data_IF_142148298123
#
_entry.id   IF_142148298123
#
_cell.length_a   1.000
_cell.length_b   1.000
_cell.length_c   1.000
_cell.angle_alpha   90.00
_cell.angle_beta   90.00
_cell.angle_gamma   90.00
#
_symmetry.space_group_name_H-M   'P 1'
#
loop_
_entity.id
_entity.type
_entity.pdbx_description
1 polymer ?
#
# COMPACT_ATOMS: atom_id res chain seq x y z
N UNK A 1 -22.56 84.96 4.28
CA UNK A 1 -23.46 83.36 4.00
C UNK A 1 -21.95 82.81 3.42
N UNK A 2 -21.68 81.89 3.96
CA UNK A 2 -20.20 81.08 3.67
C UNK A 2 -20.70 79.71 3.27
N UNK A 3 -20.49 78.81 2.23
CA UNK A 3 -21.08 77.97 1.29
C UNK A 3 -19.39 76.86 1.67
N UNK A 4 -19.45 75.98 2.57
CA UNK A 4 -18.40 75.40 2.52
C UNK A 4 -18.49 74.23 1.69
N UNK A 5 -17.55 73.87 0.80
CA UNK A 5 -16.60 73.39 0.26
C UNK A 5 -16.46 71.71 0.77
N UNK A 6 -16.67 70.44 0.65
CA UNK A 6 -16.29 69.37 2.01
C UNK A 6 -15.82 68.51 0.78
N UNK A 7 -14.23 68.43 0.33
CA UNK A 7 -13.77 67.55 0.31
C UNK A 7 -13.79 66.15 0.39
N UNK A 8 -14.30 65.38 0.09
CA UNK A 8 -14.41 63.61 0.66
C UNK A 8 -12.80 63.13 0.16
N UNK A 9 -12.17 63.08 1.54
CA UNK A 9 -10.62 62.42 1.10
C UNK A 9 -11.05 60.90 1.00
N UNK A 10 -11.36 60.10 -0.04
CA UNK A 10 -11.07 58.47 0.30
C UNK A 10 -9.99 58.35 0.68
N UNK A 11 -10.08 57.44 1.80
CA UNK A 11 -8.66 56.93 2.13
C UNK A 11 -8.50 55.66 2.00
N UNK A 12 -8.05 55.14 0.41
CA UNK A 12 -8.38 53.41 0.53
C UNK A 12 -7.57 52.66 1.33
N UNK A 13 -7.85 51.90 1.81
CA UNK A 13 -7.42 50.62 3.21
C UNK A 13 -5.72 50.13 1.99
N UNK A 14 -4.74 50.95 2.36
CA UNK A 14 -3.64 49.86 2.08
C UNK A 14 -3.94 48.57 2.47
N UNK A 15 -4.13 47.42 1.48
CA UNK A 15 -4.20 46.07 2.06
C UNK A 15 -2.67 45.97 2.21
N UNK A 16 -2.07 45.49 3.40
CA UNK A 16 -0.31 44.76 3.76
C UNK A 16 -0.96 43.25 2.81
N UNK A 17 -0.84 42.69 1.90
CA UNK A 17 -0.86 42.02 1.61
C UNK A 17 0.73 41.07 2.06
N UNK A 18 -0.06 39.84 3.31
CA UNK A 18 0.91 39.04 4.06
C UNK A 18 1.77 38.39 2.91
N UNK A 19 3.14 38.14 3.73
CA UNK A 19 3.99 37.91 2.00
C UNK A 19 3.07 36.14 2.79
N UNK A 20 2.78 35.33 1.45
CA UNK A 20 1.94 33.82 1.70
C UNK A 20 3.49 33.43 1.74
N UNK A 21 3.28 32.72 3.26
CA UNK A 21 4.69 32.39 4.05
C UNK A 21 3.67 30.44 3.13
N UNK A 22 4.40 30.58 1.84
CA UNK A 22 4.71 29.27 1.75
C UNK A 22 4.49 28.32 2.97
N UNK A 23 3.69 27.64 3.47
CA UNK A 23 3.62 26.75 4.62
C UNK A 23 4.51 25.35 4.06
N UNK A 24 6.00 25.34 3.97
CA UNK A 24 7.30 24.39 4.07
C UNK A 24 6.47 23.29 4.66
N UNK A 25 5.81 22.50 4.77
CA UNK A 25 5.38 21.62 5.44
C UNK A 25 6.93 20.88 5.76
N UNK A 26 6.52 20.91 7.02
CA UNK A 26 8.22 20.58 7.77
C UNK A 26 8.28 18.86 8.24
N UNK A 27 8.93 18.74 7.34
CA UNK A 27 9.69 17.29 7.70
C UNK A 27 9.57 16.67 8.86
N UNK A 28 9.38 15.60 8.86
CA UNK A 28 9.26 14.26 10.10
C UNK A 28 11.22 14.28 10.58
N UNK A 29 11.18 14.59 11.81
CA UNK A 29 12.69 15.09 12.40
C UNK A 29 12.49 13.14 13.28
N UNK A 30 11.56 12.65 13.91
CA UNK A 30 11.52 11.07 14.15
C UNK A 30 10.66 10.19 13.86
N UNK A 31 11.19 9.67 12.54
CA UNK A 31 9.89 8.79 11.50
C UNK A 31 10.27 7.37 12.41
N UNK A 32 8.68 6.24 12.57
CA UNK A 32 8.98 4.78 12.88
C UNK A 32 9.40 4.31 11.99
N UNK A 33 9.98 3.40 12.34
CA UNK A 33 10.60 2.20 11.54
C UNK A 33 9.54 1.26 11.14
N UNK A 34 9.26 0.64 9.93
CA UNK A 34 8.87 -0.14 9.37
C UNK A 34 10.11 -1.25 8.85
N UNK A 35 9.69 -2.30 9.06
CA UNK A 35 10.76 -3.57 9.64
C UNK A 35 10.48 -4.80 8.50
N UNK A 36 11.59 -5.47 8.31
CA UNK A 36 11.36 -6.83 7.77
C UNK A 36 10.92 -7.81 8.35
N UNK A 37 9.80 -8.70 7.97
CA UNK A 37 8.82 -9.57 8.68
C UNK A 37 9.68 -10.09 9.45
N UNK A 38 11.07 -11.00 9.15
CA UNK A 38 11.64 -11.85 9.95
C UNK A 38 12.40 -11.51 10.59
N UNK A 39 12.73 -9.63 10.76
CA UNK A 39 13.44 -8.98 12.07
C UNK A 39 12.43 -8.98 13.31
N UNK A 40 11.11 -9.25 13.00
CA UNK A 40 10.27 -8.90 14.20
C UNK A 40 10.65 -10.15 15.11
N UNK A 41 10.38 -10.08 16.58
CA UNK A 41 10.08 -10.42 17.85
C UNK A 41 8.71 -11.44 17.95
N UNK A 42 8.65 -13.02 17.68
CA UNK A 42 7.62 -13.76 17.29
C UNK A 42 6.63 -12.92 18.53
N UNK A 43 6.36 -12.42 19.48
CA UNK A 43 5.53 -11.40 20.33
C UNK A 43 5.05 -10.23 19.18
N UNK A 44 5.26 -9.60 18.17
CA UNK A 44 5.22 -8.68 17.62
C UNK A 44 4.20 -9.10 16.55
N UNK A 45 4.91 -10.27 15.89
CA UNK A 45 4.11 -11.28 14.91
C UNK A 45 2.77 -11.76 15.70
N UNK A 46 2.68 -12.48 16.85
CA UNK A 46 1.60 -13.08 17.38
C UNK A 46 0.79 -11.93 17.72
N UNK A 47 0.94 -10.60 17.67
CA UNK A 47 -0.07 -9.32 17.80
C UNK A 47 -0.55 -9.07 16.51
N UNK A 48 0.25 -8.91 15.61
CA UNK A 48 -0.03 -8.85 14.15
C UNK A 48 -0.93 -9.39 14.12
N UNK A 49 -1.10 -10.70 13.90
CA UNK A 49 -2.00 -11.54 13.38
C UNK A 49 -3.37 -11.46 14.10
N UNK A 50 -3.19 -11.59 15.78
CA UNK A 50 -4.26 -10.83 16.77
C UNK A 50 -4.93 -9.85 16.43
N UNK A 51 -4.40 -8.88 15.83
CA UNK A 51 -4.89 -7.38 15.38
C UNK A 51 -5.75 -7.62 13.72
N UNK A 52 -5.57 -8.67 13.18
CA UNK A 52 -5.77 -9.24 11.78
C UNK A 52 -7.18 -9.74 12.05
N UNK A 53 -7.22 -10.83 12.40
CA UNK A 53 -8.20 -11.27 13.57
C UNK A 53 -9.50 -10.19 13.95
N UNK A 54 -9.16 -9.87 15.03
CA UNK A 54 -10.01 -8.55 15.42
C UNK A 54 -10.73 -7.89 14.71
N UNK A 55 -10.12 -7.40 13.29
CA UNK A 55 -11.09 -6.82 12.54
C UNK A 55 -11.96 -7.39 11.89
N UNK A 56 -12.16 -8.68 11.99
CA UNK A 56 -13.46 -9.54 11.51
C UNK A 56 -14.04 -9.40 12.63
N UNK A 57 -14.33 -9.05 14.01
CA UNK A 57 -15.22 -8.53 15.17
C UNK A 57 -15.65 -7.33 15.31
N UNK A 58 -15.30 -6.53 14.32
CA UNK A 58 -15.28 -4.72 14.24
C UNK A 58 -16.26 -4.61 13.23
N UNK A 59 -17.45 -3.63 14.04
CA UNK A 59 -19.12 -3.98 12.37
C UNK A 59 -17.66 -3.07 11.52
N UNK A 60 -18.65 -3.32 9.80
CA UNK A 60 -18.45 -2.52 8.91
C UNK A 60 -18.97 -1.42 8.98
N UNK A 61 -18.01 0.00 7.97
CA UNK A 61 -18.17 1.01 8.54
C UNK A 61 -18.57 1.66 7.45
N UNK A 62 -19.14 0.65 5.90
CA UNK A 62 -19.37 1.30 4.47
C UNK A 62 -21.36 1.03 4.52
N UNK A 63 -21.53 0.16 5.24
CA UNK A 63 -23.16 0.04 5.26
C UNK A 63 -23.52 -0.51 4.07
N UNK A 64 -22.79 -1.31 3.77
CA UNK A 64 -23.30 -2.41 2.38
C UNK A 64 -23.15 -3.69 2.83
N UNK A 65 -23.98 -4.21 2.08
CA UNK A 65 -24.55 -5.87 2.38
C UNK A 65 -23.28 -6.66 2.21
N UNK A 66 -22.53 -6.29 1.48
CA UNK A 66 -21.57 -7.28 0.59
C UNK A 66 -20.27 -7.88 1.96
N UNK A 67 -20.41 -6.01 2.95
CA UNK A 67 -19.30 -6.15 3.77
C UNK A 67 -19.83 -6.17 5.05
N UNK A 68 -19.57 -7.13 5.84
CA UNK A 68 -19.74 -7.85 7.06
C UNK A 68 -18.94 -7.08 7.80
N UNK A 69 -17.96 -6.90 8.04
CA UNK A 69 -16.58 -6.31 8.81
C UNK A 69 -15.97 -5.35 8.77
N UNK A 70 -15.29 -4.63 9.35
CA UNK A 70 -14.17 -4.15 9.31
C UNK A 70 -13.22 -4.36 8.41
N UNK A 71 -12.65 -5.91 8.76
CA UNK A 71 -11.98 -6.63 7.92
C UNK A 71 -12.13 -6.85 5.98
N UNK A 72 -13.64 -7.04 5.67
CA UNK A 72 -14.16 -7.11 4.64
C UNK A 72 -14.58 -5.69 4.05
N UNK A 73 -14.41 -4.82 4.25
CA UNK A 73 -14.25 -3.19 3.77
C UNK A 73 -13.05 -2.98 3.05
N UNK A 74 -12.08 -3.57 3.77
CA UNK A 74 -11.26 -3.44 2.92
C UNK A 74 -10.82 -3.88 1.38
N UNK A 75 -11.56 -5.41 1.69
CA UNK A 75 -11.27 -5.90 0.06
C UNK A 75 -12.23 -5.69 -0.75
N UNK A 76 -13.40 -4.98 0.44
CA UNK A 76 -14.51 -4.08 -0.91
C UNK A 76 -14.39 -3.31 -1.66
N UNK A 77 -13.19 -2.51 -0.83
CA UNK A 77 -13.13 -0.93 -1.56
C UNK A 77 -11.99 -1.28 -2.87
N UNK A 78 -11.19 -2.36 -2.34
CA UNK A 78 -10.27 -2.54 -3.33
C UNK A 78 -10.34 -3.16 -4.37
N UNK A 79 -11.82 -3.93 -4.50
CA UNK A 79 -12.04 -4.35 -5.45
C UNK A 79 -12.96 -3.89 -6.21
N UNK A 80 -14.01 -2.70 -5.92
CA UNK A 80 -14.50 -2.07 -6.28
C UNK A 80 -13.98 -0.41 -7.23
N UNK A 81 -13.14 -0.02 -6.56
CA UNK A 81 -12.71 0.81 -7.33
C UNK A 81 -11.37 0.59 -7.86
N UNK A 82 -11.29 -1.03 -8.37
CA UNK A 82 -9.87 -1.63 -8.93
C UNK A 82 -9.30 -0.75 -10.32
N UNK A 83 -9.82 -0.46 -11.33
CA UNK A 83 -9.86 0.39 -12.13
C UNK A 83 -9.27 2.12 -12.33
N UNK A 84 -9.18 2.59 -10.92
CA UNK A 84 -8.64 3.54 -10.97
C UNK A 84 -7.59 3.46 -9.76
N UNK A 85 -6.95 2.38 -9.50
CA UNK A 85 -6.43 2.04 -8.47
C UNK A 85 -4.93 1.21 -9.07
N UNK A 86 -4.95 0.52 -10.02
CA UNK A 86 -4.37 -0.43 -10.78
C UNK A 86 -4.22 -0.13 -11.66
N UNK A 87 -2.78 0.00 -12.49
CA UNK A 87 -2.50 0.13 -13.92
C UNK A 87 -2.70 1.29 -14.18
N UNK A 88 -2.36 2.21 -12.90
CA UNK A 88 -3.07 3.83 -13.26
C UNK A 88 -1.81 4.41 -12.36
N UNK A 89 -1.57 5.86 -12.29
CA UNK A 89 -0.12 6.74 -12.05
C UNK A 89 -1.01 6.48 -10.44
N UNK A 90 -2.46 6.65 -9.72
CA UNK A 90 -2.28 6.85 -8.38
C UNK A 90 -2.06 5.03 -7.34
N UNK A 91 -1.75 4.02 -8.53
CA UNK A 91 -1.55 2.87 -8.08
C UNK A 91 -0.24 3.10 -6.50
N UNK A 92 0.68 3.56 -6.46
CA UNK A 92 1.85 3.97 -5.21
C UNK A 92 1.32 4.47 -4.28
N UNK A 93 0.65 5.82 -4.46
CA UNK A 93 0.06 6.73 -3.63
C UNK A 93 -1.17 6.18 -2.76
N UNK A 94 -2.22 5.74 -3.52
CA UNK A 94 -2.92 4.72 -3.28
C UNK A 94 -3.01 3.91 -2.20
N UNK A 95 -2.30 2.95 -2.90
CA UNK A 95 -2.26 2.07 -1.69
C UNK A 95 -0.98 2.43 -0.11
N UNK A 96 -0.58 2.86 -0.67
CA UNK A 96 0.41 3.75 0.38
C UNK A 96 -0.90 4.75 1.76
N UNK A 97 -1.74 5.19 0.96
CA UNK A 97 -2.77 5.32 1.79
C UNK A 97 -3.42 4.38 2.12
N UNK A 98 -3.64 3.08 1.68
CA UNK A 98 -4.34 2.15 2.31
C UNK A 98 -3.42 1.08 3.12
N UNK A 99 -2.06 1.21 3.36
CA UNK A 99 -1.52 0.59 4.44
C UNK A 99 -1.87 1.27 5.33
N UNK A 100 -1.75 3.04 5.15
CA UNK A 100 -1.92 3.73 6.66
C UNK A 100 -3.22 3.34 7.49
N UNK A 101 -4.74 3.22 6.56
CA UNK A 101 -5.77 2.89 6.84
C UNK A 101 -5.45 1.80 7.58
N UNK A 102 -5.41 0.87 7.13
CA UNK A 102 -4.84 -0.35 7.79
C UNK A 102 -4.06 -0.25 9.21
N UNK A 103 -2.64 0.30 9.07
CA UNK A 103 -2.49 0.45 10.65
C UNK A 103 -3.22 0.96 11.69
N UNK A 104 -3.90 2.28 11.06
CA UNK A 104 -4.81 2.84 12.08
C UNK A 104 -6.23 1.72 12.33
N UNK A 105 -6.85 1.36 11.52
CA UNK A 105 -7.68 -0.31 12.22
C UNK A 105 -6.92 -0.99 13.23
N UNK A 106 -5.87 -1.41 12.81
CA UNK A 106 -5.43 -2.25 13.56
C UNK A 106 -5.14 -1.82 14.96
N UNK A 107 -4.41 -0.84 15.04
CA UNK A 107 -4.23 -0.20 16.43
C UNK A 107 -5.36 -0.03 17.39
N UNK A 108 -6.69 -0.21 16.92
CA UNK A 108 -7.71 -0.13 17.55
C UNK A 108 -8.06 -1.69 18.00
N UNK A 109 -7.39 -2.74 17.78
CA UNK A 109 -7.32 -4.09 18.09
C UNK A 109 -6.21 -4.60 18.55
N UNK A 110 -5.16 -3.18 18.83
CA UNK A 110 -4.08 -3.30 20.15
C UNK A 110 -2.56 -3.49 19.36
N UNK A 111 -2.14 -3.67 17.99
CA UNK A 111 -1.92 -3.17 17.26
C UNK A 111 -1.14 -2.34 16.83
N UNK A 112 0.38 -1.69 17.34
CA UNK A 112 0.84 -0.16 17.53
C UNK A 112 1.80 -0.38 16.44
N UNK A 113 2.72 -1.45 16.38
CA UNK A 113 4.06 -1.24 15.77
C UNK A 113 3.88 -0.84 14.46
N UNK A 114 4.33 -0.32 13.23
CA UNK A 114 4.25 -0.17 12.43
C UNK A 114 4.12 -1.13 11.25
N UNK A 115 3.11 -0.92 10.19
CA UNK A 115 2.97 -1.76 9.17
C UNK A 115 4.91 -3.04 8.89
N UNK A 116 5.07 -4.18 9.15
CA UNK A 116 5.82 -4.61 8.77
C UNK A 116 5.78 -5.04 6.98
N UNK A 117 6.99 -5.20 6.39
CA UNK A 117 7.25 -5.46 4.82
C UNK A 117 7.99 -6.54 4.63
N UNK A 118 7.57 -7.44 3.31
CA UNK A 118 7.63 -8.78 3.16
C UNK A 118 9.05 -8.80 1.82
N UNK A 119 10.07 -8.82 2.25
CA UNK A 119 10.89 -8.89 1.37
C UNK A 119 11.44 -9.65 0.23
N UNK A 120 10.56 -9.75 -0.42
CA UNK A 120 10.47 -11.07 -1.49
C UNK A 120 11.65 -11.55 -2.09
N UNK A 121 12.47 -10.35 -2.42
CA UNK A 121 13.52 -10.31 -2.89
C UNK A 121 14.50 -11.21 -2.58
N UNK A 122 14.35 -11.73 -1.39
CA UNK A 122 15.18 -12.90 -0.82
C UNK A 122 14.60 -14.23 -0.87
N UNK A 123 13.25 -14.67 -1.24
CA UNK A 123 12.44 -15.98 -1.90
C UNK A 123 12.27 -15.61 -3.36
N UNK A 124 13.46 -15.29 -3.82
CA UNK A 124 13.24 -15.67 -5.96
C UNK A 124 13.38 -16.36 -6.61
N UNK A 125 13.29 -17.92 -5.58
CA UNK A 125 12.99 -19.04 -6.75
C UNK A 125 11.93 -19.75 -5.68
N UNK A 126 11.21 -20.98 -6.84
CA UNK A 126 10.32 -21.84 -6.14
C UNK A 126 10.37 -22.38 -4.79
N UNK A 127 11.94 -22.98 -4.48
CA UNK A 127 12.25 -23.67 -3.05
C UNK A 127 12.56 -22.99 -2.20
N UNK A 128 12.81 -21.42 -2.28
CA UNK A 128 13.15 -20.78 -1.49
C UNK A 128 11.49 -19.80 -0.94
N UNK A 129 10.97 -19.49 -1.81
CA UNK A 129 9.93 -19.06 -1.81
C UNK A 129 8.89 -20.54 -0.98
N UNK A 130 8.36 -21.39 -1.52
CA UNK A 130 7.78 -22.68 -0.51
C UNK A 130 8.30 -22.59 0.99
N UNK A 131 9.81 -22.66 1.12
CA UNK A 131 10.17 -22.89 2.49
C UNK A 131 10.37 -21.51 2.94
N UNK A 132 10.03 -20.18 2.15
CA UNK A 132 10.34 -18.81 3.51
C UNK A 132 9.62 -19.19 4.60
N UNK A 133 10.46 -18.85 5.60
CA UNK A 133 9.66 -17.89 6.99
C UNK A 133 8.35 -17.03 7.20
N UNK A 134 7.60 -16.45 6.03
CA UNK A 134 6.88 -15.87 5.36
C UNK A 134 5.61 -16.99 5.74
N UNK A 135 6.12 -17.83 5.34
CA UNK A 135 4.94 -19.18 4.73
C UNK A 135 5.28 -19.87 6.05
N UNK A 136 5.40 -20.52 6.92
CA UNK A 136 5.85 -20.90 8.39
C UNK A 136 5.05 -20.81 9.13
N UNK A 137 4.25 -22.03 9.69
CA UNK A 137 2.66 -22.25 10.48
C UNK A 137 2.86 -21.29 11.78
N UNK A 138 4.11 -20.95 12.43
CA UNK A 138 4.27 -20.46 13.97
C UNK A 138 4.45 -18.89 13.27
N UNK A 139 5.63 -18.59 12.39
CA UNK A 139 6.42 -17.75 12.21
C UNK A 139 5.80 -16.59 11.15
N UNK A 140 4.96 -17.35 10.74
CA UNK A 140 4.83 -16.27 8.79
C UNK A 140 2.55 -16.43 8.83
N UNK A 141 2.44 -16.74 7.74
CA UNK A 141 0.96 -16.73 7.21
C UNK A 141 0.46 -18.44 7.23
N UNK A 142 1.11 -19.27 7.51
CA UNK A 142 1.12 -19.99 7.11
C UNK A 142 1.19 -20.73 5.48
N UNK A 143 1.35 -21.93 4.92
CA UNK A 143 1.69 -22.29 3.43
C UNK A 143 0.75 -22.36 2.40
N UNK A 144 0.64 -22.66 1.19
CA UNK A 144 -0.26 -23.10 0.33
C UNK A 144 -1.40 -23.69 1.14
N UNK A 145 -2.82 -23.68 0.57
CA UNK A 145 -4.05 -24.36 1.33
C UNK A 145 -3.67 -25.61 0.48
N UNK A 146 -4.21 -26.61 1.44
CA UNK A 146 -4.49 -27.86 1.32
C UNK A 146 -6.25 -28.48 1.03
N UNK A 147 -7.38 -27.39 1.59
CA UNK A 147 -7.96 -28.07 2.39
C UNK A 147 -9.25 -27.78 0.71
N UNK A 148 -10.47 -28.65 1.02
CA UNK A 148 -11.39 -28.55 -0.30
C UNK A 148 -11.91 -27.57 -0.23
N UNK A 149 -12.24 -26.61 -1.30
CA UNK A 149 -13.48 -25.69 -1.23
C UNK A 149 -13.89 -25.58 -2.83
N UNK A 150 -15.26 -25.25 -3.07
CA UNK A 150 -16.49 -24.93 -4.21
C UNK A 150 -15.25 -23.14 -5.03
N UNK A 151 -14.55 -22.38 -3.65
CA UNK A 151 -14.33 -21.41 -4.35
C UNK A 151 -13.03 -21.73 -5.13
N UNK A 152 -13.37 -20.43 -6.30
CA UNK A 152 -11.99 -20.39 -7.74
C UNK A 152 -10.73 -20.41 -7.22
N UNK A 153 -10.10 -20.91 -7.72
CA UNK A 153 -8.43 -20.84 -8.02
C UNK A 153 -7.70 -20.57 -6.62
N UNK A 154 -8.20 -21.75 -5.61
CA UNK A 154 -7.66 -21.61 -4.33
C UNK A 154 -8.00 -23.14 -3.95
N UNK A 155 -7.55 -23.51 -2.50
CA UNK A 155 -7.19 -24.38 -1.37
C UNK A 155 -7.72 -23.81 -0.07
N UNK A 156 -8.46 -23.97 1.00
CA UNK A 156 -8.55 -23.50 2.17
C UNK A 156 -7.14 -23.76 2.66
N UNK A 157 -6.77 -22.53 3.25
CA UNK A 157 -5.56 -22.75 4.35
C UNK A 157 -6.02 -23.56 5.93
N UNK A 158 -5.35 -24.40 5.74
CA UNK A 158 -5.55 -25.38 7.64
C UNK A 158 -4.98 -25.59 8.32
N UNK A 159 -3.70 -24.60 8.01
CA UNK A 159 -2.37 -24.79 8.81
C UNK A 159 -2.14 -23.04 9.27
N UNK A 160 -1.56 -23.04 10.34
CA UNK A 160 -0.87 -21.83 10.88
C UNK A 160 -1.68 -20.18 11.15
N UNK A 161 -1.23 -19.39 11.28
CA UNK A 161 -2.37 -18.32 12.20
C UNK A 161 -3.65 -18.52 11.40
N UNK A 162 -3.89 -18.31 10.33
CA UNK A 162 -5.18 -18.30 9.58
C UNK A 162 -6.03 -19.75 9.15
N UNK A 163 -5.47 -20.59 9.95
CA UNK A 163 -6.18 -22.16 9.63
C UNK A 163 -7.80 -21.82 10.18
N UNK A 164 -9.02 -22.32 9.40
CA UNK A 164 -10.30 -22.01 9.58
C UNK A 164 -10.55 -20.25 9.65
N UNK A 165 -9.83 -19.11 9.06
CA UNK A 165 -10.13 -17.86 8.99
C UNK A 165 -11.36 -17.95 7.28
N UNK A 166 -11.91 -17.19 7.80
CA UNK A 166 -13.38 -16.94 6.75
C UNK A 166 -13.47 -15.75 6.38
N UNK A 167 -13.75 -15.68 5.22
CA UNK A 167 -13.94 -14.19 4.69
C UNK A 167 -15.13 -14.46 4.09
N UNK A 168 -15.85 -13.03 4.30
CA UNK A 168 -17.57 -12.55 3.70
C UNK A 168 -17.89 -12.51 2.36
N UNK A 169 -16.46 -11.25 1.64
CA UNK A 169 -16.44 -10.84 0.24
C UNK A 169 -15.39 -11.86 -0.70
N UNK A 170 -16.01 -11.49 -1.94
CA UNK A 170 -17.03 -10.97 -2.59
C UNK A 170 -18.74 -12.31 -2.31
N UNK A 171 -18.47 -13.64 -1.32
CA UNK A 171 -19.29 -13.98 -1.01
C UNK A 171 -18.40 -14.98 0.35
N UNK A 172 -19.30 -15.57 1.05
CA UNK A 172 -18.69 -16.32 2.01
C UNK A 172 -18.21 -17.57 1.73
N UNK A 173 -16.15 -17.65 1.86
CA UNK A 173 -15.76 -18.89 2.09
C UNK A 173 -14.02 -18.87 3.35
N UNK A 174 -13.52 -19.72 3.09
CA UNK A 174 -12.47 -19.97 3.80
C UNK A 174 -11.63 -19.12 3.21
N UNK A 175 -10.28 -18.87 3.75
CA UNK A 175 -9.16 -18.06 3.03
C UNK A 175 -8.58 -18.73 2.27
N UNK A 176 -8.42 -18.64 0.77
CA UNK A 176 -7.58 -19.63 0.01
C UNK A 176 -6.42 -18.93 -1.04
N UNK A 177 -5.26 -20.79 -0.98
CA UNK A 177 -3.88 -20.03 -1.18
C UNK A 177 -4.12 -21.32 -1.93
N UNK A 178 -3.06 -20.94 -3.22
CA UNK A 178 -2.85 -22.58 -4.22
C UNK A 178 -1.56 -21.91 -4.61
N UNK A 179 -0.62 -22.10 -4.31
CA UNK A 179 1.03 -21.24 -5.12
C UNK A 179 1.04 -21.86 -6.33
N UNK A 180 1.29 -21.02 -7.07
CA UNK A 180 1.31 -21.36 -8.84
C UNK A 180 2.46 -20.53 -9.48
N UNK A 181 3.55 -21.35 -9.63
CA UNK A 181 4.60 -20.94 -10.39
C UNK A 181 4.41 -21.64 -11.82
N UNK A 182 3.26 -21.63 -12.46
CA UNK A 182 3.15 -22.29 -13.96
C UNK A 182 2.92 -20.44 -14.69
N UNK A 183 3.83 -20.72 -15.86
CA UNK A 183 3.92 -18.92 -16.50
C UNK A 183 3.70 -17.92 -15.32
N UNK A 184 4.29 -17.99 -13.99
CA UNK A 184 4.67 -16.79 -13.07
C UNK A 184 6.45 -17.30 -12.73
N UNK A 185 7.08 -16.61 -13.99
CA UNK A 185 8.45 -17.06 -13.48
C UNK A 185 8.71 -16.22 -12.11
N UNK A 186 9.41 -17.37 -11.61
CA UNK A 186 10.00 -16.47 -9.68
C UNK A 186 10.96 -15.43 -10.09
N UNK A 187 11.73 -15.48 -11.49
CA UNK A 187 12.63 -14.16 -12.07
C UNK A 187 12.02 -12.78 -11.78
N UNK A 188 10.73 -12.64 -11.76
CA UNK A 188 9.77 -11.19 -11.67
C UNK A 188 10.30 -10.39 -10.46
N UNK A 189 10.68 -11.01 -9.62
CA UNK A 189 10.96 -9.91 -8.44
C UNK A 189 12.93 -10.66 -7.66
N UNK A 190 13.31 -10.76 -8.54
CA UNK A 190 14.62 -11.30 -8.05
C UNK A 190 15.56 -9.82 -7.58
N UNK A 191 16.35 -9.98 -7.12
CA UNK A 191 17.12 -8.42 -6.74
C UNK A 191 17.90 -8.13 -7.67
N UNK A 192 17.98 -8.72 -8.58
CA UNK A 192 19.04 -8.46 -9.98
C UNK A 192 17.76 -7.29 -10.81
N UNK A 193 16.52 -7.95 -11.22
CA UNK A 193 15.77 -7.55 -11.54
C UNK A 193 14.89 -6.31 -10.60
N UNK A 194 14.72 -6.17 -9.42
CA UNK A 194 14.27 -4.96 -9.04
C UNK A 194 15.53 -3.93 -8.61
N UNK A 195 16.88 -4.32 -9.01
CA UNK A 195 18.12 -3.33 -8.98
C UNK A 195 17.60 -2.47 -10.66
N UNK A 196 17.65 -3.36 -11.27
CA UNK A 196 17.35 -3.04 -12.75
C UNK A 196 16.03 -1.70 -12.63
N UNK A 197 15.22 -2.08 -12.19
CA UNK A 197 13.67 -1.21 -12.04
C UNK A 197 14.12 0.53 -11.19
N UNK A 198 14.78 -0.35 -10.35
CA UNK A 198 15.69 0.86 -9.24
C UNK A 198 16.59 2.18 -10.44
N UNK A 199 16.36 1.81 -11.21
CA UNK A 199 17.25 2.29 -12.15
C UNK A 199 16.47 3.38 -13.20
N UNK A 200 15.24 3.35 -13.04
CA UNK A 200 14.76 4.06 -13.74
C UNK A 200 14.42 5.89 -13.70
N UNK A 201 14.66 6.83 -14.16
CA UNK A 201 14.79 7.67 -14.04
C UNK A 201 13.34 8.90 -13.86
N UNK A 202 12.64 8.35 -14.26
CA UNK A 202 11.02 8.99 -14.25
C UNK A 202 10.07 8.10 -13.40
N UNK A 203 9.06 8.21 -13.11
CA UNK A 203 7.76 7.62 -12.17
C UNK A 203 6.66 6.58 -13.42
N UNK A 204 6.53 7.01 -14.36
CA UNK A 204 6.18 6.21 -15.18
C UNK A 204 6.56 4.89 -15.55
N UNK A 205 8.13 5.02 -15.86
CA UNK A 205 8.77 3.44 -16.05
C UNK A 205 8.81 2.68 -14.70
N UNK A 206 9.10 3.66 -13.89
CA UNK A 206 9.40 3.02 -12.77
C UNK A 206 7.96 1.88 -12.13
N UNK A 207 7.17 3.03 -12.15
CA UNK A 207 5.60 2.63 -11.84
C UNK A 207 5.04 1.41 -12.42
N UNK A 208 4.94 1.67 -13.78
CA UNK A 208 5.10 -0.01 -14.90
C UNK A 208 5.54 -0.59 -14.63
N UNK A 209 6.93 -0.66 -14.61
CA UNK A 209 7.49 -2.19 -14.39
C UNK A 209 7.52 -2.67 -12.73
N UNK A 210 7.19 -1.68 -12.05
CA UNK A 210 7.45 -2.15 -10.25
C UNK A 210 5.82 -3.04 -10.37
N UNK A 211 4.73 -2.48 -11.05
CA UNK A 211 3.47 -2.95 -11.15
C UNK A 211 3.57 -4.34 -11.51
N UNK A 212 3.84 -4.33 -12.78
CA UNK A 212 3.51 -5.73 -13.79
C UNK A 212 4.58 -6.66 -13.41
N UNK A 213 5.84 -6.67 -12.72
CA UNK A 213 6.52 -7.32 -12.34
C UNK A 213 6.25 -7.82 -11.47
N UNK A 214 7.36 -6.89 -10.20
CA UNK A 214 7.25 -8.31 -8.91
C UNK A 214 6.00 -8.46 -8.33
N UNK A 215 4.95 -6.96 -8.51
CA UNK A 215 3.67 -6.82 -7.58
C UNK A 215 2.60 -7.74 -8.34
N UNK A 216 2.52 -7.58 -9.55
CA UNK A 216 1.41 -8.73 -10.57
C UNK A 216 1.65 -10.29 -10.23
N UNK A 217 3.59 -10.44 -10.28
CA UNK A 217 3.27 -11.65 -10.40
C UNK A 217 3.16 -12.44 -8.93
N UNK A 218 3.75 -11.54 -7.94
CA UNK A 218 3.46 -11.88 -6.46
C UNK A 218 2.01 -12.31 -5.94
N UNK A 219 1.09 -11.36 -6.77
CA UNK A 219 -0.46 -11.96 -6.24
C UNK A 219 -0.34 -13.33 -7.40
N UNK A 220 -0.39 -13.29 -8.89
CA UNK A 220 -0.18 -14.72 -9.00
C UNK A 220 0.14 -15.79 -8.64
N UNK A 221 1.27 -15.67 -7.82
CA UNK A 221 1.89 -16.49 -7.46
C UNK A 221 1.53 -17.28 -5.78
N UNK A 222 1.11 -16.72 -4.96
CA UNK A 222 0.35 -16.78 -3.98
C UNK A 222 -1.08 -17.45 -4.70
N UNK A 223 -1.82 -16.99 -5.44
CA UNK A 223 -2.98 -17.08 -6.00
C UNK A 223 -3.95 -17.27 -5.17
N UNK A 224 -5.38 -18.09 -4.83
CA UNK A 224 -6.62 -18.25 -3.96
C UNK A 224 -6.86 -16.91 -4.35
N UNK A 225 -7.52 -16.13 -3.25
CA UNK A 225 -7.35 -14.64 -2.43
C UNK A 225 -6.36 -13.90 -3.11
N UNK A 226 -5.37 -13.79 -2.79
CA UNK A 226 -4.15 -12.69 -3.12
C UNK A 226 -4.36 -12.43 -4.63
N UNK A 227 -4.50 -13.26 -5.55
CA UNK A 227 -4.65 -13.64 -6.88
C UNK A 227 -5.80 -12.40 -7.36
N UNK A 228 -7.20 -12.30 -6.84
CA UNK A 228 -8.17 -12.00 -7.26
C UNK A 228 -8.28 -10.06 -6.88
N UNK A 229 -9.16 -9.30 -7.20
CA UNK A 229 -9.41 -7.78 -6.64
C UNK A 229 -9.80 -7.65 -5.50
N UNK A 230 -10.33 -8.75 -4.81
CA UNK A 230 -10.34 -8.68 -3.67
C UNK A 230 -9.33 -9.51 -2.78
N UNK A 231 -7.77 -9.40 -2.91
CA UNK A 231 -6.58 -9.56 -2.82
C UNK A 231 -6.51 -9.03 -1.35
N UNK A 232 -6.89 -8.20 -0.64
CA UNK A 232 -7.07 -7.66 0.81
C UNK A 232 -7.53 -8.62 1.39
N UNK A 233 -8.91 -9.86 1.12
CA UNK A 233 -8.52 -11.08 1.61
C UNK A 233 -7.50 -11.45 2.46
N UNK A 234 -6.18 -11.57 1.85
CA UNK A 234 -5.21 -12.72 2.19
C UNK A 234 -4.28 -11.62 3.36
N UNK A 235 -4.50 -11.86 3.97
CA UNK A 235 -3.85 -10.89 5.32
C UNK A 235 -2.20 -10.53 4.82
N UNK A 236 -1.39 -11.52 4.12
CA UNK A 236 -0.39 -11.08 3.37
C UNK A 236 0.10 -9.64 2.18
N UNK A 237 -1.62 -9.79 1.93
CA UNK A 237 -1.61 -8.20 1.03
C UNK A 237 -0.95 -7.29 1.82
N UNK A 238 -0.66 -6.60 2.65
CA UNK A 238 -0.40 -5.25 3.24
C UNK A 238 1.28 -5.36 3.35
N UNK A 239 1.80 -6.31 3.62
CA UNK A 239 3.21 -6.85 3.87
C UNK A 239 3.85 -6.73 2.26
N UNK A 240 2.56 -7.32 1.41
CA UNK A 240 3.53 -7.31 0.00
C UNK A 240 3.20 -5.59 -0.24
N UNK A 241 2.15 -5.26 -0.19
CA UNK A 241 2.70 -3.47 -0.37
C UNK A 241 3.24 -2.77 0.54
N UNK A 242 3.77 -3.22 1.75
CA UNK A 242 4.51 -2.46 2.08
C UNK A 242 6.03 -2.57 1.41
N UNK A 243 6.45 -3.76 1.19
CA UNK A 243 7.35 -3.97 0.17
C UNK A 243 7.36 -3.44 -1.36
N UNK A 244 5.88 -3.20 -1.75
CA UNK A 244 6.05 -2.36 -3.07
C UNK A 244 6.35 -0.97 -2.47
N UNK A 245 5.70 -0.07 -1.63
CA UNK A 245 5.91 1.15 -1.12
C UNK A 245 7.20 1.60 -0.55
N UNK A 246 8.09 0.42 0.24
CA UNK A 246 9.54 0.34 0.28
C UNK A 246 10.51 0.79 -1.03
N UNK A 247 9.73 0.00 -1.88
CA UNK A 247 10.76 0.30 -3.17
C UNK A 247 10.44 1.59 -3.56
N UNK A 248 9.34 2.18 -3.48
CA UNK A 248 8.91 3.46 -3.96
C UNK A 248 9.86 4.51 -3.20
N UNK A 249 9.45 4.20 -1.69
CA UNK A 249 10.21 5.26 -0.69
C UNK A 249 12.28 5.35 -1.26
N UNK A 250 12.32 4.25 -1.65
CA UNK A 250 14.19 4.08 -1.59
C UNK A 250 14.22 4.56 -3.15
N UNK A 251 13.66 4.67 -4.26
CA UNK A 251 13.49 4.99 -5.58
C UNK A 251 13.38 6.47 -5.65
N UNK A 252 12.76 6.91 -4.23
CA UNK A 252 12.12 8.23 -4.32
C UNK A 252 14.17 9.09 -3.48
N UNK A 253 14.26 8.63 -2.81
CA UNK A 253 15.61 8.48 -1.83
C UNK A 253 15.82 10.25 -1.30
N UNK A 254 14.93 10.71 -1.19
CA UNK A 254 14.57 11.97 -0.92
C UNK A 254 15.16 13.06 -1.69
N UNK A 255 15.04 12.54 -2.97
CA UNK A 255 15.62 13.58 -4.59
C UNK A 255 14.11 14.43 -4.39
N UNK A 256 14.32 16.04 -4.45
CA UNK A 256 13.30 16.98 -4.69
C UNK A 256 12.22 16.12 -6.34
N UNK A 257 12.85 15.96 -7.44
CA UNK A 257 11.91 15.69 -8.71
C UNK A 257 11.31 14.85 -8.39
N UNK A 258 12.19 13.15 -7.77
CA UNK A 258 11.17 12.03 -7.76
C UNK A 258 10.07 12.67 -6.20
N UNK A 259 10.33 12.88 -5.52
CA UNK A 259 9.32 13.39 -4.61
C UNK A 259 7.92 13.72 -5.01
N UNK A 260 8.43 14.53 -6.19
CA UNK A 260 6.98 15.23 -7.00
C UNK A 260 6.75 14.68 -8.06
N UNK A 261 7.39 13.86 -8.73
CA UNK A 261 7.32 12.68 -9.66
C UNK A 261 5.98 12.18 -9.81
N UNK A 262 4.97 12.45 -10.43
CA UNK A 262 4.04 11.72 -10.75
C UNK A 262 3.46 11.93 -12.64
N UNK A 263 3.02 10.90 -12.92
CA UNK A 263 2.91 11.02 -14.34
C UNK A 263 2.27 9.59 -14.58
N UNK A 264 1.35 9.81 -15.68
CA UNK A 264 0.42 8.52 -16.50
C UNK A 264 -0.86 8.34 -16.68
N UNK A 265 -1.52 7.47 -16.69
CA UNK A 265 -3.12 7.22 -16.67
C UNK A 265 -3.99 7.54 -15.30
N UNK A 266 -4.83 7.98 -15.51
CA UNK A 266 -5.65 8.25 -14.29
C UNK A 266 -6.89 7.23 -14.16
N UNK A 267 -6.92 6.54 -15.48
CA UNK A 267 -7.46 5.32 -15.84
C UNK A 267 -7.15 4.22 -16.70
N UNK A 268 -7.38 3.26 -16.25
CA UNK A 268 -6.69 1.72 -16.43
C UNK A 268 -7.11 1.78 -17.95
N UNK A 269 -5.97 1.14 -18.53
CA UNK A 269 -6.12 1.03 -20.41
C UNK A 269 -6.49 2.01 -21.03
N UNK A 270 -5.67 3.51 -20.66
CA UNK A 270 -5.88 4.64 -21.36
C UNK A 270 -4.30 4.83 -21.07
N UNK A 271 -3.37 5.46 -22.30
CA UNK A 271 -2.28 5.90 -22.21
C UNK A 271 -1.90 7.31 -22.71
N UNK A 272 -3.23 8.12 -22.00
CA UNK A 272 -2.62 9.27 -21.86
C UNK A 272 -2.59 9.86 -20.63
N UNK A 273 -1.20 10.51 -20.43
CA UNK A 273 -0.91 11.12 -19.14
C UNK A 273 -1.82 12.76 -18.68
N UNK A 274 -2.65 11.76 -17.66
CA UNK A 274 -3.11 13.04 -17.10
C UNK A 274 -3.13 13.23 -15.73
N UNK A 275 -2.22 12.54 -15.21
CA UNK A 275 -2.02 12.58 -13.59
C UNK A 275 -1.53 13.97 -12.99
N UNK A 276 -2.62 14.15 -12.12
CA UNK A 276 -1.67 15.17 -11.50
C UNK A 276 -1.95 15.01 -9.65
N UNK A 277 -0.95 15.99 -9.44
CA UNK A 277 -0.58 15.95 -7.71
C UNK A 277 -1.64 16.41 -6.62
N UNK A 278 -2.78 16.66 -7.56
CA UNK A 278 -3.70 17.46 -6.88
C UNK A 278 -4.89 16.12 -7.36
N UNK A 279 -4.50 15.44 -8.08
CA UNK A 279 -5.76 14.16 -8.08
C UNK A 279 -5.83 13.48 -6.68
N UNK A 280 -7.12 12.80 -6.93
CA UNK A 280 -8.32 12.42 -5.46
C UNK A 280 -7.51 11.08 -5.25
N UNK A 281 -7.68 10.67 -3.97
CA UNK A 281 -7.49 9.48 -3.55
C UNK A 281 -8.80 9.05 -2.83
N UNK A 282 -9.51 8.69 -3.83
CA UNK A 282 -11.09 7.81 -3.42
C UNK A 282 -10.75 6.59 -2.83
N UNK A 283 -12.06 6.58 -1.98
CA UNK A 283 -11.74 5.22 -1.06
C UNK A 283 -13.33 4.40 -0.74
N UNK A 284 -14.47 4.89 -1.62
CA UNK A 284 -15.54 4.76 -1.79
C UNK A 284 -16.02 5.07 -0.02
N UNK A 285 -16.05 6.16 0.37
CA UNK A 285 -16.06 6.94 1.39
C UNK A 285 -15.76 6.12 2.85
N UNK A 286 -15.24 4.83 2.58
CA UNK A 286 -14.38 4.00 3.69
C UNK A 286 -13.16 4.89 4.53
N UNK A 287 -13.13 6.26 3.75
CA UNK A 287 -12.14 6.89 5.03
C UNK A 287 -12.12 8.54 3.94
N UNK A 288 -11.94 9.23 4.71
CA UNK A 288 -11.77 10.70 3.86
C UNK A 288 -10.97 10.72 2.54
N UNK A 289 -11.41 11.44 1.82
CA UNK A 289 -10.76 11.59 0.39
C UNK A 289 -9.59 12.69 0.82
N UNK A 290 -8.57 12.26 -0.15
CA UNK A 290 -7.30 13.12 -0.22
C UNK A 290 -6.81 12.93 -1.40
N UNK A 291 -5.53 14.25 -1.27
CA UNK A 291 -4.79 14.63 -2.27
C UNK A 291 -3.51 13.52 -2.69
N UNK A 292 -3.00 13.20 -4.25
CA UNK A 292 -2.14 12.14 -4.50
C UNK A 292 -0.78 13.19 -3.36
N UNK A 293 -1.01 14.31 -3.55
CA UNK A 293 0.61 15.30 -2.82
C UNK A 293 0.32 14.59 -1.99
N UNK A 294 0.19 14.76 -0.88
CA UNK A 294 -0.07 14.49 0.59
C UNK A 294 0.80 12.84 1.02
N UNK A 295 0.41 12.13 0.06
CA UNK A 295 1.06 10.48 -0.12
C UNK A 295 2.59 10.40 -1.02
N UNK A 296 2.86 11.52 -1.89
CA UNK A 296 4.51 11.49 -2.36
C UNK A 296 5.34 11.45 -1.63
N UNK A 297 5.80 12.01 -0.40
CA UNK A 297 6.95 11.92 0.57
C UNK A 297 6.49 10.96 2.42
N UNK A 298 6.91 10.20 2.61
CA UNK A 298 6.92 9.47 3.85
C UNK A 298 7.17 10.28 5.21
N UNK A 299 8.06 11.24 4.75
CA UNK A 299 8.15 12.34 5.90
C UNK A 299 7.75 13.67 5.92
N UNK A 300 6.81 13.77 5.30
CA UNK A 300 5.91 15.01 4.98
C UNK A 300 4.34 15.03 5.07
N UNK A 301 3.35 15.94 4.86
CA UNK A 301 2.15 15.83 4.75
C UNK A 301 1.46 15.21 5.93
N UNK A 302 1.95 14.74 6.88
CA UNK A 302 1.61 14.81 8.32
C UNK A 302 1.85 12.59 7.90
N UNK A 303 2.63 12.28 7.21
CA UNK A 303 3.14 11.22 7.31
C UNK A 303 4.45 10.90 7.92
N UNK A 304 5.18 10.52 8.95
CA UNK A 304 5.92 9.99 9.51
C UNK A 304 7.06 8.71 10.02
N UNK A 305 7.24 7.91 8.51
CA UNK A 305 7.75 6.72 8.74
C UNK A 305 8.94 6.53 7.90
N UNK A 306 9.86 5.87 7.82
CA UNK A 306 10.72 5.27 6.91
C UNK A 306 10.99 3.58 6.65
N UNK A 307 11.84 3.37 6.36
CA UNK A 307 12.02 1.98 6.21
C UNK A 307 13.38 1.52 6.95
N UNK A 308 14.11 0.00 7.73
CA UNK A 308 14.93 0.46 8.60
C UNK A 308 16.17 -0.18 7.75
N UNK A 309 16.20 -0.21 5.86
CA UNK A 309 16.96 -0.33 4.76
C UNK A 309 17.20 0.81 3.78
N UNK A 310 16.27 1.82 4.33
CA UNK A 310 15.78 2.95 2.99
C UNK A 310 17.35 3.34 2.88
N UNK A 311 17.78 3.79 3.56
CA UNK A 311 19.80 4.93 3.86
C UNK A 311 20.48 4.12 3.14
N UNK A 312 19.93 2.67 3.04
CA UNK A 312 21.36 1.35 2.94
C UNK A 312 21.42 0.34 2.19
N UNK A 313 20.15 0.87 1.40
CA UNK A 313 19.78 0.18 -0.25
C UNK A 313 21.10 0.86 -1.10
N UNK A 314 21.86 -0.37 -1.27
CA UNK A 314 22.98 -0.19 -2.18
C UNK A 314 21.97 -1.25 -3.39
N UNK A 315 22.44 -0.67 -4.67
CA UNK A 315 22.61 -1.27 -6.16
C UNK A 315 23.88 -2.31 -6.12
N UNK A 316 24.21 -2.83 -5.58
CA UNK A 316 25.43 -3.79 -6.13
C UNK A 316 24.90 -4.37 -8.02
N UNK A 317 26.33 -3.56 -8.42
CA UNK A 317 25.94 -3.81 -10.01
C UNK A 317 27.12 -4.81 -10.32
N UNK A 318 26.52 -6.09 -9.57
CA UNK A 318 27.68 -7.19 -9.58
C UNK A 318 27.11 -7.82 -11.20
N UNK A 319 27.41 -7.07 -12.27
CA UNK A 319 27.51 -8.00 -13.35
C UNK A 319 28.49 -8.65 -14.04
#
# INVERSE_FOLDING_TARGET
MLAFWVALLAFLPATLSAPVTGNTKSECTNPVVRREWRSLSQSQRDKFHEAVKCLQDKPSTLGVEESKNLFDDFSYVHYTINRTIHHVSSFFPWHRYFILLREEAMAECGYSDPMPYWDWTRDSTEDKFKNSEIFDNDKGFGGSGTGKTDWLDGLCVEDGPYAGFKVNFPQPHCLTRAFNFTGNPVTNWTKSLVGEIMQYTDYLDFWNNTERLPHDNLHRTVNGDMRRQYSPNEPLFFLHHAQVDRLWTIWQGRNETRLHDYAGNTVQNSTINTASLDDKLLTLDFAPVRDVEDYMDTLSNGLCYTYDDADTWKYDDDH
#
